data_IF_278657051197
#
_entry.id   IF_278657051197
#
_cell.length_a   1.000
_cell.length_b   1.000
_cell.length_c   1.000
_cell.angle_alpha   90.00
_cell.angle_beta   90.00
_cell.angle_gamma   90.00
#
_symmetry.space_group_name_H-M   'P 1'
#
loop_
_entity.id
_entity.type
_entity.pdbx_description
1 polymer ?
#
# COMPACT_ATOMS: atom_id res chain seq x y z
N UNK A 1 4.87 14.13 18.43
CA UNK A 1 3.77 13.33 17.64
C UNK A 1 3.07 14.46 16.66
N UNK A 2 3.41 14.18 15.34
CA UNK A 2 2.99 14.86 14.29
C UNK A 2 1.94 14.22 13.51
N UNK A 3 1.20 15.34 12.80
CA UNK A 3 -0.44 15.03 12.42
C UNK A 3 -0.09 15.80 10.98
N UNK A 4 -0.31 14.87 9.82
CA UNK A 4 0.04 15.42 8.43
C UNK A 4 -0.87 14.94 7.80
N UNK A 5 -1.62 15.81 6.55
CA UNK A 5 -2.51 15.77 5.64
C UNK A 5 -1.87 15.19 4.46
N UNK A 6 -1.84 13.95 3.79
CA UNK A 6 -0.78 13.76 2.72
C UNK A 6 -1.75 12.55 1.71
N UNK A 7 -1.62 13.01 0.32
CA UNK A 7 -2.16 12.09 -0.32
C UNK A 7 -1.02 11.30 -0.54
N UNK A 8 -0.95 10.11 -0.88
CA UNK A 8 -0.54 8.39 -0.97
C UNK A 8 -0.27 8.48 -2.27
N UNK A 9 -1.25 8.85 -3.15
CA UNK A 9 -0.95 8.84 -4.58
C UNK A 9 0.04 9.80 -5.43
N UNK A 10 -0.21 10.76 -4.67
CA UNK A 10 0.52 11.63 -5.12
C UNK A 10 2.12 11.88 -4.62
N UNK A 11 3.23 11.92 -5.30
CA UNK A 11 4.46 12.03 -4.97
C UNK A 11 4.93 13.59 -4.33
N UNK A 12 4.70 14.28 -4.69
CA UNK A 12 4.67 15.75 -4.57
C UNK A 12 4.40 15.77 -3.26
N UNK A 13 3.37 15.51 -2.74
CA UNK A 13 2.72 15.04 -1.34
C UNK A 13 3.54 14.05 -0.21
N UNK A 14 3.46 13.04 -0.66
CA UNK A 14 4.48 12.04 -0.26
C UNK A 14 6.02 12.50 -0.25
N UNK A 15 6.52 13.31 -1.18
CA UNK A 15 7.90 14.04 -0.48
C UNK A 15 8.20 14.87 0.47
N UNK A 16 7.28 15.55 1.04
CA UNK A 16 7.28 16.22 2.29
C UNK A 16 7.26 15.51 3.49
N UNK A 17 7.22 14.21 3.41
CA UNK A 17 7.57 13.13 4.64
C UNK A 17 8.92 13.21 4.75
N UNK A 18 9.53 13.19 3.38
CA UNK A 18 11.17 12.92 3.95
C UNK A 18 11.87 13.35 4.84
N UNK A 19 11.08 14.75 5.65
CA UNK A 19 12.35 14.94 6.62
C UNK A 19 12.40 14.15 8.11
N UNK A 20 11.27 13.15 7.64
CA UNK A 20 10.46 12.27 9.27
C UNK A 20 11.20 10.62 8.37
N UNK A 21 11.81 10.00 7.26
CA UNK A 21 12.16 9.12 6.81
C UNK A 21 13.82 8.71 7.38
N UNK A 22 14.13 7.64 7.17
CA UNK A 22 13.51 6.33 6.74
C UNK A 22 12.21 6.22 8.16
N UNK A 23 11.49 5.20 7.58
CA UNK A 23 10.21 4.60 8.18
C UNK A 23 11.02 3.21 8.50
N UNK A 24 10.90 2.93 9.87
CA UNK A 24 11.19 1.62 10.07
C UNK A 24 9.96 0.23 9.93
N UNK A 25 9.15 0.89 10.45
CA UNK A 25 8.05 0.51 10.75
C UNK A 25 6.82 1.41 9.83
N UNK A 26 5.93 0.85 8.88
CA UNK A 26 4.48 1.57 8.73
C UNK A 26 3.14 0.68 8.87
N UNK A 27 2.46 1.45 9.46
CA UNK A 27 0.99 0.75 10.11
C UNK A 27 -0.51 1.51 9.47
N UNK A 28 -0.56 0.31 8.48
CA UNK A 28 -1.62 0.83 7.67
C UNK A 28 -2.91 0.19 8.14
N UNK A 29 -3.97 0.49 8.43
CA UNK A 29 -5.38 -0.25 8.86
C UNK A 29 -6.59 -0.14 8.36
N UNK A 30 -6.55 0.59 7.15
CA UNK A 30 -7.91 0.41 6.37
C UNK A 30 -7.21 1.32 4.95
N UNK A 31 -5.63 2.25 5.01
CA UNK A 31 -5.59 3.47 4.12
C UNK A 31 -5.14 2.42 2.30
N UNK A 32 -4.94 1.00 2.80
CA UNK A 32 -4.43 0.65 1.03
C UNK A 32 -5.74 -0.11 1.09
N UNK A 33 -7.28 -0.09 1.62
CA UNK A 33 -8.74 -0.47 1.39
C UNK A 33 -9.02 0.67 0.45
N UNK A 34 -8.83 1.95 1.48
CA UNK A 34 -9.74 3.14 0.84
C UNK A 34 -8.93 3.73 -0.62
N UNK A 35 -7.72 3.13 -0.55
CA UNK A 35 -6.80 3.58 -1.91
C UNK A 35 -7.34 2.86 -3.16
N UNK A 36 -8.30 1.18 -3.00
CA UNK A 36 -8.19 0.45 -3.93
C UNK A 36 -9.41 0.99 -4.23
N UNK A 37 -10.31 1.72 -4.11
CA UNK A 37 -11.85 2.02 -4.60
C UNK A 37 -11.39 2.80 -5.92
N UNK A 38 -10.34 3.41 -6.20
CA UNK A 38 -10.10 4.29 -6.87
C UNK A 38 -9.87 3.69 -8.38
N UNK A 39 -10.14 4.25 -9.40
CA UNK A 39 -9.56 3.91 -10.55
C UNK A 39 -8.14 3.79 -10.94
N UNK A 40 -7.45 3.18 -11.67
CA UNK A 40 -6.01 3.14 -12.06
C UNK A 40 -5.60 4.67 -12.66
N UNK A 41 -4.67 4.42 -12.53
CA UNK A 41 -4.03 5.69 -11.82
C UNK A 41 -2.69 5.65 -13.61
N UNK A 42 -2.87 6.77 -14.34
CA UNK A 42 -1.80 6.75 -15.38
C UNK A 42 -0.72 8.09 -15.11
N UNK A 43 0.47 7.59 -15.04
CA UNK A 43 1.37 8.29 -14.02
C UNK A 43 2.59 8.49 -15.97
N UNK A 44 2.48 9.40 -15.97
CA UNK A 44 3.41 10.54 -17.22
C UNK A 44 4.77 10.49 -17.14
N UNK A 45 5.83 9.86 -17.65
CA UNK A 45 6.81 10.13 -17.04
C UNK A 45 7.61 11.37 -17.45
N UNK A 46 6.76 12.47 -18.69
CA UNK A 46 6.98 13.94 -19.08
C UNK A 46 7.01 14.81 -17.69
N UNK A 47 6.24 14.37 -16.36
CA UNK A 47 6.00 14.93 -15.22
C UNK A 47 7.22 14.72 -14.27
N UNK A 48 7.30 16.18 -14.03
CA UNK A 48 8.81 16.19 -12.90
C UNK A 48 8.64 15.60 -11.91
N UNK A 49 7.40 15.66 -11.53
CA UNK A 49 6.93 15.63 -9.95
C UNK A 49 6.59 13.92 -10.02
N UNK A 50 7.34 12.96 -10.54
CA UNK A 50 7.03 11.55 -10.02
C UNK A 50 8.01 10.82 -8.77
N UNK A 51 7.82 9.83 -8.43
CA UNK A 51 8.18 8.93 -7.52
C UNK A 51 9.35 8.63 -8.12
N UNK A 52 10.64 8.62 -7.73
CA UNK A 52 11.81 8.30 -8.27
C UNK A 52 11.81 6.14 -8.55
N UNK A 53 11.01 5.66 -7.65
CA UNK A 53 10.68 4.40 -7.72
C UNK A 53 10.02 4.22 -9.25
N UNK A 54 8.35 4.71 -8.83
CA UNK A 54 7.79 4.59 -10.10
C UNK A 54 8.33 4.89 -11.41
N UNK A 55 9.35 5.64 -11.90
CA UNK A 55 9.82 6.08 -12.89
C UNK A 55 10.95 4.94 -12.82
N UNK A 56 11.49 4.16 -12.41
CA UNK A 56 11.92 2.81 -12.39
C UNK A 56 11.35 1.66 -13.18
N UNK A 57 10.14 1.41 -12.81
CA UNK A 57 9.38 0.48 -12.91
C UNK A 57 8.57 1.06 -14.37
N UNK A 58 8.63 1.49 -14.86
CA UNK A 58 7.59 2.67 -16.04
C UNK A 58 8.70 2.15 -17.02
N UNK A 59 10.30 2.41 -16.60
CA UNK A 59 11.03 1.98 -17.53
C UNK A 59 11.70 3.42 -19.08
N UNK A 60 11.38 2.58 -20.04
CA UNK A 60 11.38 3.23 -21.34
C UNK A 60 10.46 3.97 -21.77
N UNK A 61 8.60 3.53 -21.43
CA UNK A 61 7.88 3.63 -21.26
C UNK A 61 7.61 5.10 -20.93
N UNK A 62 6.93 6.44 -22.00
CA UNK A 62 6.24 7.87 -21.50
C UNK A 62 5.40 7.68 -20.87
N UNK A 63 4.68 6.43 -20.55
CA UNK A 63 3.48 6.53 -19.37
C UNK A 63 3.52 4.87 -18.98
N UNK A 64 2.91 4.79 -17.84
CA UNK A 64 2.32 3.97 -16.93
C UNK A 64 1.20 3.83 -16.64
N UNK A 65 0.41 3.01 -16.28
CA UNK A 65 -1.01 2.35 -16.02
C UNK A 65 -0.75 1.46 -14.38
N UNK A 66 -0.60 2.07 -13.43
CA UNK A 66 -0.88 1.23 -11.88
C UNK A 66 -2.13 1.45 -11.05
N UNK A 67 -2.35 0.16 -10.97
CA UNK A 67 -3.19 0.34 -9.74
C UNK A 67 -3.02 0.96 -8.68
N UNK A 68 -3.46 1.68 -7.93
CA UNK A 68 -4.13 2.79 -6.26
C UNK A 68 -2.61 2.06 -5.61
N UNK A 69 -3.23 0.68 -5.40
CA UNK A 69 -2.17 -0.07 -4.22
C UNK A 69 -0.77 -0.27 -4.89
N UNK A 70 -0.53 -1.01 -5.92
CA UNK A 70 0.74 -0.90 -6.48
C UNK A 70 1.67 0.74 -6.60
N UNK A 71 0.77 1.45 -6.81
CA UNK A 71 1.51 3.19 -6.91
C UNK A 71 1.30 4.20 -4.97
N UNK A 72 0.71 3.27 -4.24
CA UNK A 72 1.09 3.28 -2.68
C UNK A 72 1.66 2.84 -2.94
N UNK A 73 2.58 1.68 -3.06
CA UNK A 73 3.89 0.68 -2.56
C UNK A 73 4.95 1.34 -3.24
N UNK A 74 4.82 2.03 -4.76
CA UNK A 74 6.08 2.03 -5.38
C UNK A 74 6.38 4.12 -4.55
N UNK A 75 5.38 4.82 -4.18
CA UNK A 75 5.42 5.86 -3.70
C UNK A 75 6.08 6.20 -1.87
N UNK A 76 5.87 4.59 -0.90
CA UNK A 76 6.13 4.17 -0.22
C UNK A 76 7.91 3.96 -0.08
N UNK A 77 8.07 3.40 -1.48
CA UNK A 77 10.07 3.30 -1.20
C UNK A 77 10.86 3.80 -1.09
N UNK A 78 10.88 5.40 -1.08
CA UNK A 78 12.07 6.40 -0.98
C UNK A 78 12.08 6.97 0.16
N UNK A 79 10.75 6.73 0.88
CA UNK A 79 10.45 6.89 2.38
C UNK A 79 10.77 5.40 3.54
N UNK A 80 11.79 4.58 3.12
CA UNK A 80 11.98 3.55 3.77
C UNK A 80 13.20 3.02 3.78
N UNK A 81 13.62 1.94 4.12
CA UNK A 81 15.49 1.08 4.34
C UNK A 81 14.93 0.04 4.02
N UNK A 82 15.68 -1.04 3.42
CA UNK A 82 15.73 -2.65 3.29
C UNK A 82 15.48 -3.37 5.17
N UNK A 83 14.58 -3.77 4.73
CA UNK A 83 13.85 -4.82 5.81
C UNK A 83 12.61 -3.30 6.46
N UNK A 84 12.39 -2.57 6.57
CA UNK A 84 11.51 -1.84 6.72
C UNK A 84 10.18 -2.73 6.51
N UNK A 85 9.26 -2.81 8.16
CA UNK A 85 7.89 -3.62 7.93
C UNK A 85 6.68 -2.53 7.79
N UNK A 86 6.13 -3.28 6.58
CA UNK A 86 4.59 -2.61 6.64
C UNK A 86 3.98 -3.74 6.88
N UNK A 87 3.07 -3.22 8.03
CA UNK A 87 1.79 -3.78 8.89
C UNK A 87 0.70 -3.31 8.04
N UNK A 88 -0.14 -3.85 7.31
CA UNK A 88 -1.46 -3.88 6.89
C UNK A 88 -2.79 -4.61 7.38
N UNK A 89 -3.54 -4.01 7.52
CA UNK A 89 -5.57 -4.81 8.30
C UNK A 89 -5.92 -4.32 7.10
N UNK A 90 -6.24 -5.63 6.10
CA UNK A 90 -6.95 -5.58 4.97
C UNK A 90 -8.30 -6.42 5.06
N UNK A 91 -9.36 -5.60 4.39
CA UNK A 91 -10.43 -6.38 3.87
C UNK A 91 -10.75 -7.74 2.83
N UNK A 92 -9.57 -6.80 2.15
CA UNK A 92 -9.37 -8.17 0.72
C UNK A 92 -8.39 -9.38 1.12
N UNK A 93 -8.53 -10.55 0.79
CA UNK A 93 -7.91 -11.85 0.63
C UNK A 93 -6.60 -11.59 -0.16
N UNK A 94 -6.79 -10.34 -1.86
CA UNK A 94 -5.55 -10.38 -2.54
C UNK A 94 -4.62 -8.99 -2.64
N UNK A 95 -5.23 -8.54 -1.46
CA UNK A 95 -5.01 -6.83 -1.70
C UNK A 95 -3.73 -6.61 -2.22
N UNK A 96 -2.47 -7.18 -1.83
CA UNK A 96 -1.16 -7.19 -2.46
C UNK A 96 -0.72 -8.34 -3.41
N UNK A 97 -1.42 -9.32 -4.13
CA UNK A 97 -1.55 -10.48 -4.81
C UNK A 97 -1.30 -9.92 -6.50
N UNK A 98 -0.40 -10.49 -7.05
CA UNK A 98 -0.17 -10.22 -8.51
C UNK A 98 0.10 -8.62 -9.05
N UNK A 99 0.81 -7.95 -8.36
CA UNK A 99 1.32 -6.78 -8.09
C UNK A 99 2.82 -6.44 -8.24
N UNK A 100 3.20 -6.40 -10.14
CA UNK A 100 4.54 -6.08 -10.28
C UNK A 100 5.66 -5.73 -10.06
N UNK A 101 5.27 -4.14 -10.05
CA UNK A 101 5.76 -2.97 -9.32
C UNK A 101 6.20 -3.19 -7.70
N UNK A 102 5.02 -3.54 -6.90
CA UNK A 102 5.32 -3.84 -5.68
C UNK A 102 6.16 -4.94 -5.16
N UNK A 103 5.72 -5.84 -6.48
CA UNK A 103 6.77 -7.38 -5.72
C UNK A 103 8.02 -7.37 -6.26
N UNK A 104 9.08 -6.22 -6.70
CA UNK A 104 10.01 -5.79 -7.51
C UNK A 104 10.98 -5.28 -5.81
N UNK A 105 10.16 -4.44 -5.07
CA UNK A 105 10.90 -3.55 -4.14
C UNK A 105 10.04 -4.22 -2.69
N UNK A 106 8.68 -4.92 -2.18
CA UNK A 106 8.34 -5.84 -1.47
C UNK A 106 8.24 -7.12 -1.37
N UNK A 107 8.58 -7.77 -0.30
CA UNK A 107 8.53 -9.23 -0.54
C UNK A 107 7.21 -9.12 0.74
N UNK A 108 5.82 -9.78 0.03
CA UNK A 108 5.44 -10.06 1.30
C UNK A 108 5.66 -11.51 2.03
N UNK A 109 5.70 -11.07 3.42
CA UNK A 109 6.31 -12.18 4.75
C UNK A 109 5.58 -12.93 4.74
N UNK A 110 4.03 -12.19 5.10
CA UNK A 110 2.73 -13.05 6.00
C UNK A 110 1.27 -12.55 5.71
N UNK A 111 0.61 -13.39 5.20
CA UNK A 111 -1.36 -13.03 5.23
C UNK A 111 -1.68 -13.59 6.56
N UNK A 112 -2.22 -13.27 6.93
CA UNK A 112 -3.06 -13.94 8.00
C UNK A 112 -4.16 -13.44 8.52
N UNK A 113 -5.23 -14.47 8.21
CA UNK A 113 -7.03 -14.73 8.01
C UNK A 113 -7.29 -13.99 9.91
N UNK A 114 -8.06 -12.91 10.27
CA UNK A 114 -8.14 -12.79 11.21
C UNK A 114 -9.60 -12.71 11.74
N UNK A 115 -10.71 -13.70 11.71
CA UNK A 115 -11.88 -13.81 12.06
C UNK A 115 -12.55 -12.28 13.07
N UNK A 116 -13.47 -11.68 12.30
CA UNK A 116 -14.22 -10.67 12.95
C UNK A 116 -14.96 -11.35 13.71
N UNK A 117 -14.67 -10.46 15.11
CA UNK A 117 -15.51 -10.27 16.30
C UNK A 117 -16.94 -10.72 15.77
N UNK A 118 -18.08 -11.54 16.60
CA UNK A 118 -19.06 -11.22 15.92
C UNK A 118 -19.92 -10.37 16.72
N UNK A 119 -20.88 -9.51 16.20
CA UNK A 119 -21.75 -8.34 16.67
C UNK A 119 -22.79 -9.21 17.26
N UNK A 120 -23.21 -8.02 18.27
CA UNK A 120 -24.35 -8.17 19.20
C UNK A 120 -25.54 -9.04 18.78
N UNK A 121 -25.85 -8.66 17.41
CA UNK A 121 -27.15 -9.37 16.62
C UNK A 121 -26.87 -10.59 15.86
N UNK A 122 -25.50 -11.10 15.99
CA UNK A 122 -24.92 -12.03 15.20
C UNK A 122 -25.94 -13.56 15.56
N UNK A 123 -26.83 -14.34 15.02
CA UNK A 123 -27.52 -15.51 15.09
C UNK A 123 -26.13 -16.75 14.93
N UNK A 124 -25.41 -17.53 15.52
CA UNK A 124 -24.58 -18.53 15.20
C UNK A 124 -24.73 -19.32 14.33
N UNK A 125 -25.97 -19.86 14.19
CA UNK A 125 -26.20 -20.60 13.37
C UNK A 125 -26.20 -20.74 11.78
N UNK A 126 -26.76 -19.19 10.75
CA UNK A 126 -26.28 -19.09 9.96
C UNK A 126 -25.87 -17.68 9.65
N UNK A 127 -24.60 -16.77 10.37
CA UNK A 127 -24.18 -15.89 9.92
C UNK A 127 -22.51 -16.48 8.97
N UNK A 128 -22.44 -15.93 7.98
CA UNK A 128 -21.01 -16.45 7.42
C UNK A 128 -20.10 -16.09 8.63
N UNK A 129 -18.54 -16.60 8.33
CA UNK A 129 -17.55 -15.95 9.05
C UNK A 129 -16.91 -14.72 8.71
N UNK A 130 -16.77 -13.60 9.01
CA UNK A 130 -16.32 -12.09 8.27
C UNK A 130 -14.96 -12.45 8.42
N UNK A 131 -13.85 -12.22 7.82
CA UNK A 131 -12.68 -12.13 7.79
C UNK A 131 -11.90 -10.71 7.49
N UNK A 132 -10.84 -10.04 8.37
CA UNK A 132 -10.10 -8.89 8.12
C UNK A 132 -8.89 -9.77 7.63
N UNK A 133 -7.69 -9.33 7.15
CA UNK A 133 -6.65 -10.02 6.87
C UNK A 133 -5.62 -9.00 7.44
N UNK A 134 -4.38 -9.66 7.79
CA UNK A 134 -3.43 -8.69 8.15
C UNK A 134 -2.00 -9.29 7.19
N UNK A 135 -1.68 -8.43 6.53
CA UNK A 135 -0.69 -8.48 5.82
C UNK A 135 0.68 -8.24 6.72
N UNK A 136 2.13 -8.65 6.17
CA UNK A 136 3.35 -8.05 6.28
C UNK A 136 4.10 -7.77 5.52
N UNK A 137 4.28 -7.10 5.12
CA UNK A 137 5.54 -6.96 4.10
C UNK A 137 7.08 -6.20 4.49
N UNK A 138 7.93 -6.80 3.96
CA UNK A 138 9.58 -6.44 3.99
C UNK A 138 9.47 -5.23 3.05
N UNK A 139 10.89 -4.38 2.86
CA UNK A 139 11.29 -3.83 2.24
C UNK A 139 12.28 -4.53 1.91
N UNK A 140 12.44 -4.92 0.47
CA UNK A 140 14.11 -5.55 0.12
C UNK A 140 15.15 -4.79 -0.13
#
# INVERSE_FOLDING_TARGET
MHWLRVDLLRWDHVSTLTPFAPFDVILDKSTSDAIATFSDQEVSLKNAEICPTVREVAGANDRTTLSPVELLALNLVPLTRPNTTWITLSYSTLRFDHLPGLEKYWHLRSRTALQAPAGPVSTPAHTPAVFHWVYILDRK
#
